data_IF_729024364325
#
_entry.id   IF_729024364325
#
_cell.length_a   1.000
_cell.length_b   1.000
_cell.length_c   1.000
_cell.angle_alpha   90.00
_cell.angle_beta   90.00
_cell.angle_gamma   90.00
#
_symmetry.space_group_name_H-M   'P 1'
#
loop_
_entity.id
_entity.type
_entity.pdbx_description
1 polymer ?
#
# COMPACT_ATOMS: atom_id res chain seq x y z
N UNK A 1 -10.28 -30.71 -45.43
CA UNK A 1 -9.84 -32.34 -45.15
C UNK A 1 -10.32 -31.74 -43.76
N UNK A 2 -10.48 -33.17 -43.46
CA UNK A 2 -11.14 -33.43 -42.65
C UNK A 2 -10.88 -33.07 -41.25
N UNK A 3 -11.85 -32.32 -40.19
CA UNK A 3 -12.20 -32.77 -38.45
C UNK A 3 -11.53 -34.12 -37.79
N UNK A 4 -11.32 -34.42 -36.42
CA UNK A 4 -12.18 -34.28 -34.99
C UNK A 4 -11.39 -33.69 -34.29
N UNK A 5 -12.35 -32.69 -33.10
CA UNK A 5 -12.86 -33.38 -32.29
C UNK A 5 -12.80 -34.26 -31.22
N UNK A 6 -12.87 -33.67 -30.15
CA UNK A 6 -13.78 -35.17 -29.24
C UNK A 6 -11.91 -35.33 -27.76
N UNK A 7 -12.72 -35.19 -26.23
CA UNK A 7 -13.74 -34.86 -25.81
C UNK A 7 -13.53 -35.19 -24.24
N UNK A 8 -14.10 -34.06 -23.50
CA UNK A 8 -14.17 -34.21 -21.85
C UNK A 8 -14.33 -35.69 -21.23
N UNK A 9 -14.00 -35.79 -19.94
CA UNK A 9 -14.27 -36.90 -19.00
C UNK A 9 -13.74 -36.54 -17.48
N UNK A 10 -14.91 -36.20 -16.83
CA UNK A 10 -15.08 -36.04 -15.70
C UNK A 10 -15.79 -37.93 -15.16
N UNK A 11 -15.72 -37.77 -14.06
CA UNK A 11 -16.31 -39.02 -13.13
C UNK A 11 -15.37 -39.74 -12.26
N UNK A 12 -15.73 -40.34 -11.09
CA UNK A 12 -16.43 -39.52 -9.72
C UNK A 12 -16.03 -39.86 -8.47
N UNK A 13 -16.81 -39.41 -7.04
CA UNK A 13 -16.26 -40.03 -5.85
C UNK A 13 -16.43 -41.22 -5.24
N UNK A 14 -15.66 -42.19 -4.52
CA UNK A 14 -16.64 -43.27 -3.98
C UNK A 14 -15.80 -43.55 -2.46
N UNK A 15 -16.91 -43.75 -1.68
CA UNK A 15 -17.01 -43.80 -0.51
C UNK A 15 -17.24 -45.27 -0.05
N UNK A 16 -16.25 -46.20 0.97
CA UNK A 16 -16.18 -47.24 1.10
C UNK A 16 -16.33 -47.37 3.20
N UNK A 17 -16.52 -47.86 3.72
CA UNK A 17 -16.75 -47.71 5.22
C UNK A 17 -16.38 -49.21 5.87
N UNK A 18 -15.43 -49.36 7.12
CA UNK A 18 -15.61 -50.40 8.16
C UNK A 18 -15.64 -51.76 7.44
N UNK A 19 -14.27 -52.29 8.38
CA UNK A 19 -14.43 -53.65 9.43
C UNK A 19 -13.41 -53.52 10.39
N UNK A 20 -13.82 -54.33 11.56
CA UNK A 20 -12.75 -54.27 12.51
C UNK A 20 -11.66 -55.18 12.90
N UNK A 21 -11.11 -54.77 13.75
CA UNK A 21 -10.63 -56.13 15.32
C UNK A 21 -9.87 -57.25 14.71
N UNK A 22 -8.43 -57.09 15.21
CA UNK A 22 -7.57 -58.50 15.93
C UNK A 22 -6.92 -57.79 16.66
N UNK A 23 -6.43 -58.23 18.09
CA UNK A 23 -5.28 -57.92 19.08
C UNK A 23 -4.58 -59.07 18.36
N UNK A 24 -3.12 -59.04 18.63
CA UNK A 24 -2.46 -59.37 19.74
C UNK A 24 -1.05 -59.26 19.76
N UNK A 25 0.01 -58.80 21.21
CA UNK A 25 1.34 -59.16 21.20
C UNK A 25 1.82 -58.66 20.30
N UNK A 26 3.26 -57.81 20.38
CA UNK A 26 4.90 -57.99 20.91
C UNK A 26 5.63 -56.91 20.80
N UNK A 27 6.08 -56.14 21.84
CA UNK A 27 7.16 -55.50 21.94
C UNK A 27 8.21 -55.85 21.32
N UNK A 28 9.09 -54.85 20.28
CA UNK A 28 10.50 -54.34 20.05
C UNK A 28 10.39 -52.98 19.51
N UNK A 29 11.23 -52.55 19.86
CA UNK A 29 11.52 -50.67 19.83
C UNK A 29 11.89 -50.81 18.74
N UNK A 30 11.43 -49.86 17.64
CA UNK A 30 11.99 -49.20 16.74
C UNK A 30 11.37 -47.42 16.38
N UNK A 31 11.45 -46.64 17.19
CA UNK A 31 10.84 -45.61 17.36
C UNK A 31 11.68 -44.93 15.76
N UNK A 32 10.93 -45.06 14.50
CA UNK A 32 10.99 -43.96 13.53
C UNK A 32 10.14 -42.58 13.92
N UNK A 33 10.58 -41.94 14.44
CA UNK A 33 10.79 -40.73 14.20
C UNK A 33 9.68 -40.22 12.96
N UNK A 34 8.34 -39.82 13.28
CA UNK A 34 7.51 -39.37 12.40
C UNK A 34 8.17 -37.99 12.69
N UNK A 35 8.83 -37.50 11.24
CA UNK A 35 9.10 -36.71 11.49
C UNK A 35 7.60 -35.16 11.32
N UNK A 36 6.95 -34.66 12.37
CA UNK A 36 5.96 -33.89 12.53
C UNK A 36 6.77 -32.58 12.02
N UNK A 37 5.95 -32.34 11.02
CA UNK A 37 6.29 -31.03 10.08
C UNK A 37 5.23 -30.30 10.63
N UNK A 38 5.47 -29.97 11.79
CA UNK A 38 4.46 -28.87 12.40
C UNK A 38 5.02 -27.38 11.46
N UNK A 39 3.51 -26.62 11.63
CA UNK A 39 3.53 -25.67 11.35
C UNK A 39 4.39 -24.83 11.09
N UNK A 40 5.48 -24.10 10.48
CA UNK A 40 6.77 -23.41 10.48
C UNK A 40 6.16 -22.49 10.79
N UNK A 41 6.53 -21.62 12.25
CA UNK A 41 6.22 -20.54 12.97
C UNK A 41 7.18 -19.13 12.05
N UNK A 42 6.25 -18.37 11.60
CA UNK A 42 6.59 -17.26 10.72
C UNK A 42 8.21 -16.77 11.47
N UNK A 43 8.95 -17.11 10.68
CA UNK A 43 10.18 -16.75 10.99
C UNK A 43 10.39 -15.01 11.30
N UNK A 44 10.35 -14.93 12.70
CA UNK A 44 11.05 -13.72 12.76
C UNK A 44 12.27 -12.62 12.24
N UNK A 45 11.99 -11.63 11.32
CA UNK A 45 13.18 -11.00 10.00
C UNK A 45 14.60 -10.86 11.16
N UNK A 46 15.77 -10.81 10.90
CA UNK A 46 16.79 -10.46 11.41
C UNK A 46 16.98 -9.18 11.00
N UNK A 47 17.98 -8.38 12.58
CA UNK A 47 18.32 -7.52 12.86
C UNK A 47 19.31 -6.46 11.31
N UNK A 48 18.85 -5.66 10.79
CA UNK A 48 19.46 -5.34 9.83
C UNK A 48 20.53 -4.05 9.94
N UNK A 49 20.83 -3.67 10.98
CA UNK A 49 21.86 -2.83 11.82
C UNK A 49 21.37 -1.42 11.67
N UNK A 50 20.65 -1.10 10.32
CA UNK A 50 20.61 0.39 10.33
C UNK A 50 20.54 1.10 12.08
N UNK A 51 19.79 1.39 12.73
CA UNK A 51 19.77 1.72 14.26
C UNK A 51 21.46 1.69 14.46
N UNK A 52 22.33 1.28 13.90
CA UNK A 52 23.63 1.87 14.59
C UNK A 52 24.66 2.66 13.18
N UNK A 53 23.72 3.40 12.36
CA UNK A 53 23.89 4.09 11.49
C UNK A 53 23.49 6.09 12.15
N UNK A 54 24.41 6.67 11.54
CA UNK A 54 23.98 8.37 11.90
C UNK A 54 22.85 8.46 11.11
N UNK A 55 21.97 9.51 11.64
CA UNK A 55 20.47 10.11 11.16
C UNK A 55 20.52 10.10 10.01
N UNK A 56 21.29 10.80 9.12
CA UNK A 56 21.36 10.84 7.29
C UNK A 56 21.30 9.49 6.88
N UNK A 57 22.01 8.75 7.20
CA UNK A 57 22.33 7.14 6.65
C UNK A 57 20.83 6.57 6.85
N UNK A 58 20.53 6.94 7.86
CA UNK A 58 19.39 5.93 8.69
C UNK A 58 18.34 6.34 7.31
N UNK A 59 17.62 7.56 7.52
CA UNK A 59 17.05 8.47 6.63
C UNK A 59 17.23 7.87 5.12
N UNK A 60 18.71 8.03 4.71
CA UNK A 60 18.63 7.67 3.13
C UNK A 60 18.43 6.05 3.03
N UNK A 61 18.71 5.20 3.95
CA UNK A 61 18.31 3.71 3.40
C UNK A 61 17.28 3.41 3.91
N UNK A 62 16.68 4.21 4.51
CA UNK A 62 14.48 3.79 5.00
C UNK A 62 14.41 4.46 3.28
N UNK A 63 14.12 5.24 3.04
CA UNK A 63 13.67 6.33 1.49
C UNK A 63 14.23 4.88 0.71
N UNK A 64 14.97 4.86 0.12
CA UNK A 64 15.60 3.63 -1.07
C UNK A 64 15.33 2.53 -0.54
N UNK A 65 14.71 1.86 0.58
CA UNK A 65 14.15 0.75 0.72
C UNK A 65 12.48 0.84 0.18
N UNK A 66 11.68 1.90 1.06
CA UNK A 66 10.77 2.00 1.05
C UNK A 66 10.03 2.14 -0.60
N UNK A 67 11.18 2.94 -1.20
CA UNK A 67 11.01 3.32 -2.68
C UNK A 67 11.33 1.85 -3.62
N UNK A 68 12.23 0.76 -3.24
CA UNK A 68 12.05 -0.26 -3.42
C UNK A 68 10.97 -1.36 -3.61
N UNK A 69 10.49 -1.17 -2.13
CA UNK A 69 9.05 -1.96 -2.13
C UNK A 69 8.91 -2.63 -2.98
N UNK A 70 8.19 -3.40 -3.65
CA UNK A 70 6.98 -4.18 -4.18
C UNK A 70 5.79 -3.82 -4.24
N UNK A 71 5.38 -3.44 -3.28
CA UNK A 71 3.75 -2.91 -2.63
C UNK A 71 3.89 -2.45 -1.48
N UNK A 72 3.29 -1.24 -1.22
CA UNK A 72 3.06 -0.78 0.12
C UNK A 72 2.03 -0.01 0.14
N UNK A 73 1.24 0.00 1.33
CA UNK A 73 -0.16 0.63 1.50
C UNK A 73 0.49 2.16 2.63
N UNK A 74 -0.11 2.86 2.28
CA UNK A 74 0.26 4.22 3.02
C UNK A 74 -1.21 4.76 3.15
N UNK A 75 -1.43 5.07 4.82
CA UNK A 75 -2.80 5.54 5.22
C UNK A 75 -2.38 7.07 6.51
N UNK A 76 -3.67 8.02 6.54
CA UNK A 76 -3.10 8.51 7.93
C UNK A 76 -3.64 9.83 7.89
N UNK A 77 -3.56 11.30 8.39
CA UNK A 77 -4.00 12.03 8.17
C UNK A 77 -2.78 13.12 8.70
N UNK A 78 -2.88 13.56 7.42
CA UNK A 78 -1.87 14.90 7.70
C UNK A 78 -2.46 16.30 7.88
N UNK A 79 -1.60 17.06 7.98
CA UNK A 79 -1.95 19.08 7.65
C UNK A 79 -1.62 19.12 5.93
N UNK A 80 -2.41 20.20 6.00
CA UNK A 80 -2.29 20.88 4.80
C UNK A 80 -1.47 22.14 5.34
N UNK A 81 -0.85 23.19 4.08
CA UNK A 81 -0.51 24.46 4.26
C UNK A 81 -1.03 25.05 4.58
N UNK A 82 -2.35 25.26 4.37
CA UNK A 82 -3.61 25.95 4.93
C UNK A 82 -4.42 25.16 6.61
N UNK A 83 -3.70 24.80 7.35
CA UNK A 83 -3.41 23.96 8.37
C UNK A 83 -4.76 22.89 8.63
N UNK A 84 -5.34 22.37 7.15
CA UNK A 84 -6.47 21.68 7.29
C UNK A 84 -6.61 20.22 7.22
N UNK A 85 -7.16 19.03 7.82
CA UNK A 85 -6.72 17.73 7.77
C UNK A 85 -6.81 17.21 6.45
N UNK A 86 -5.79 16.44 6.11
CA UNK A 86 -5.88 15.75 4.75
C UNK A 86 -6.01 14.08 5.09
N UNK A 87 -7.02 13.64 4.86
CA UNK A 87 -7.00 11.99 5.59
C UNK A 87 -6.38 11.25 4.36
N UNK A 88 -5.54 10.48 3.90
CA UNK A 88 -4.84 9.51 2.98
C UNK A 88 -4.98 8.23 3.28
N UNK A 89 -5.59 7.37 2.14
CA UNK A 89 -5.28 6.35 2.18
C UNK A 89 -4.93 4.96 0.91
N UNK A 90 -4.03 4.96 0.22
CA UNK A 90 -3.30 4.74 -0.92
C UNK A 90 -2.06 3.08 -0.72
N UNK A 91 -2.67 2.74 -1.95
CA UNK A 91 -2.04 0.90 -2.61
C UNK A 91 -1.14 1.97 -3.48
N UNK A 92 -0.18 1.15 -3.66
CA UNK A 92 1.29 1.18 -4.74
C UNK A 92 1.64 -0.26 -4.96
N UNK A 93 1.71 -0.60 -6.09
CA UNK A 93 2.47 -1.68 -6.66
C UNK A 93 2.58 -1.51 -7.74
N UNK A 94 3.93 -1.71 -8.23
CA UNK A 94 4.78 -2.10 -9.94
C UNK A 94 4.06 -0.81 -10.71
N UNK A 95 3.91 0.64 -10.22
CA UNK A 95 3.98 1.52 -10.95
C UNK A 95 2.28 1.88 -10.61
N UNK A 96 1.50 1.24 -10.49
CA UNK A 96 0.42 1.27 -10.30
C UNK A 96 -0.02 2.22 -8.73
N UNK A 97 -1.29 2.65 -8.48
CA UNK A 97 -1.58 3.33 -7.19
C UNK A 97 -2.85 3.10 -7.26
N UNK A 98 -3.57 2.89 -6.44
CA UNK A 98 -4.96 3.55 -5.88
C UNK A 98 -5.24 3.90 -4.56
N UNK A 99 -6.07 4.62 -4.17
CA UNK A 99 -6.64 5.29 -3.12
C UNK A 99 -7.33 6.44 -3.13
N UNK A 100 -8.02 7.11 -1.79
CA UNK A 100 -8.72 8.04 -1.58
C UNK A 100 -8.01 9.11 -0.90
N UNK A 101 -8.26 10.80 -1.04
CA UNK A 101 -8.34 11.68 -0.53
C UNK A 101 -9.55 12.36 0.36
N UNK A 102 -9.53 12.14 1.57
CA UNK A 102 -10.39 13.60 2.09
C UNK A 102 -9.70 14.42 2.92
N UNK A 103 -10.23 15.74 2.40
CA UNK A 103 -10.23 17.27 3.04
C UNK A 103 -11.69 18.11 2.94
N UNK A 104 -12.15 18.80 3.83
CA UNK A 104 -13.21 19.31 4.56
C UNK A 104 -14.31 18.67 3.80
N UNK A 105 -14.20 16.84 4.11
CA UNK A 105 -15.16 16.52 3.70
C UNK A 105 -15.30 16.01 2.23
N UNK A 106 -14.68 16.52 0.94
CA UNK A 106 -14.68 16.35 0.04
C UNK A 106 -13.88 15.39 -0.03
N UNK A 107 -14.41 14.31 -0.55
CA UNK A 107 -13.71 12.96 -1.04
C UNK A 107 -13.37 12.87 -2.67
N UNK A 108 -12.18 12.05 -3.03
CA UNK A 108 -11.95 12.16 -4.44
C UNK A 108 -11.05 10.68 -4.48
N UNK A 109 -11.01 9.79 -4.96
CA UNK A 109 -10.75 8.57 -5.36
C UNK A 109 -9.95 8.52 -6.73
N UNK A 110 -8.48 7.87 -6.65
CA UNK A 110 -7.66 7.70 -7.72
C UNK A 110 -7.10 6.55 -8.09
N UNK A 111 -7.00 6.21 -9.47
CA UNK A 111 -6.33 5.42 -9.76
C UNK A 111 -5.47 5.58 -11.05
N UNK A 112 -4.11 5.06 -10.59
CA UNK A 112 -3.10 5.14 -11.92
C UNK A 112 -3.06 3.79 -12.27
N UNK A 113 -2.76 3.80 -13.93
CA UNK A 113 -2.45 2.53 -14.77
C UNK A 113 -1.42 3.14 -15.42
N UNK A 114 0.11 3.22 -15.05
CA UNK A 114 1.24 3.63 -16.00
C UNK A 114 1.02 4.90 -15.94
N UNK A 115 0.60 5.49 -17.12
CA UNK A 115 0.66 7.15 -17.34
C UNK A 115 -0.63 7.55 -17.27
N UNK A 116 -1.54 7.05 -16.90
CA UNK A 116 -3.19 7.22 -17.13
C UNK A 116 -3.38 7.41 -15.44
N UNK A 117 -4.25 8.54 -15.07
CA UNK A 117 -4.81 8.65 -13.94
C UNK A 117 -6.27 8.68 -14.15
N UNK A 118 -7.20 8.34 -13.48
CA UNK A 118 -8.58 8.51 -13.31
C UNK A 118 -8.83 8.97 -11.68
N UNK A 119 -9.41 10.30 -11.63
CA UNK A 119 -9.90 10.94 -10.55
C UNK A 119 -11.56 10.50 -10.76
N UNK A 120 -12.41 10.29 -8.88
CA UNK A 120 -13.50 10.24 -9.11
C UNK A 120 -13.84 10.81 -7.66
N UNK A 121 -14.28 11.85 -7.92
CA UNK A 121 -14.70 13.29 -6.71
C UNK A 121 -16.05 12.86 -6.72
N UNK A 122 -16.57 12.76 -5.12
CA UNK A 122 -17.74 13.47 -5.12
C UNK A 122 -18.18 14.51 -5.46
N UNK A 123 -19.92 14.56 -5.31
CA UNK A 123 -20.78 16.33 -5.53
C UNK A 123 -19.86 17.23 -5.14
N UNK A 124 -19.69 17.22 -3.99
CA UNK A 124 -18.94 18.51 -3.52
C UNK A 124 -17.86 18.82 -3.77
N UNK A 125 -16.44 17.45 -4.24
CA UNK A 125 -15.30 17.99 -5.08
C UNK A 125 -15.78 18.72 -5.97
N UNK A 126 -16.18 17.75 -6.96
CA UNK A 126 -16.83 18.51 -8.82
C UNK A 126 -17.10 19.49 -8.43
N UNK A 127 -18.09 20.22 -7.37
CA UNK A 127 -18.74 21.75 -7.34
C UNK A 127 -17.44 22.47 -7.34
N UNK A 128 -16.77 22.09 -6.30
CA UNK A 128 -15.24 23.31 -5.68
C UNK A 128 -14.57 23.34 -6.95
N UNK A 129 -14.38 22.14 -8.13
CA UNK A 129 -13.11 22.06 -9.15
C UNK A 129 -14.14 22.94 -9.68
N UNK A 130 -14.96 22.77 -10.11
CA UNK A 130 -15.61 23.02 -11.74
C UNK A 130 -16.60 23.66 -11.78
N UNK A 131 -17.69 23.62 -10.38
CA UNK A 131 -19.19 24.09 -9.85
C UNK A 131 -19.94 23.23 -11.20
N UNK A 132 -21.18 23.75 -10.97
CA UNK A 132 -22.39 23.00 -11.87
C UNK A 132 -22.40 21.98 -12.78
N UNK A 133 -21.40 22.38 -13.40
CA UNK A 133 -21.28 21.54 -14.94
C UNK A 133 -20.35 20.34 -15.16
N UNK A 134 -19.29 20.45 -13.91
CA UNK A 134 -18.34 19.62 -13.30
C UNK A 134 -19.50 17.99 -13.00
N UNK A 135 -20.01 18.65 -11.98
CA UNK A 135 -21.08 18.01 -11.32
C UNK A 135 -21.72 17.01 -12.94
N UNK A 136 -22.70 17.63 -13.10
CA UNK A 136 -23.47 16.96 -14.53
C UNK A 136 -22.81 16.27 -15.39
N UNK A 137 -21.50 16.65 -15.97
CA UNK A 137 -20.49 15.78 -16.47
C UNK A 137 -20.20 14.54 -15.91
N UNK A 138 -19.22 14.74 -14.55
CA UNK A 138 -18.45 13.91 -14.04
C UNK A 138 -18.98 13.22 -12.58
N UNK A 139 -20.79 13.57 -11.91
CA UNK A 139 -21.29 12.66 -10.94
C UNK A 139 -21.44 11.37 -11.22
N UNK A 140 -20.43 10.33 -10.02
CA UNK A 140 -20.38 8.77 -10.25
C UNK A 140 -19.70 8.23 -11.67
N UNK A 141 -19.02 9.61 -12.37
CA UNK A 141 -18.02 8.74 -13.45
C UNK A 141 -16.52 9.38 -13.06
N UNK A 142 -15.51 8.57 -13.67
CA UNK A 142 -13.91 8.60 -13.78
C UNK A 142 -13.53 10.17 -14.65
N UNK A 143 -12.91 10.98 -14.40
CA UNK A 143 -11.92 12.08 -15.02
C UNK A 143 -10.81 10.68 -15.77
N UNK A 144 -10.41 10.48 -16.87
CA UNK A 144 -9.03 10.51 -16.92
C UNK A 144 -8.03 11.44 -17.47
N UNK A 145 -6.91 11.28 -17.23
CA UNK A 145 -6.04 12.44 -17.56
C UNK A 145 -4.59 11.56 -16.83
N UNK A 146 -3.40 12.44 -17.79
CA UNK A 146 -2.24 12.68 -17.00
C UNK A 146 -1.28 12.98 -15.95
N UNK A 147 -0.75 12.36 -15.47
CA UNK A 147 -0.08 13.35 -13.83
C UNK A 147 0.65 14.40 -14.50
N UNK A 148 0.67 15.12 -15.70
CA UNK A 148 0.96 16.06 -16.14
C UNK A 148 0.36 17.51 -16.72
N UNK A 149 -0.74 16.80 -16.09
CA UNK A 149 -2.19 17.30 -17.00
C UNK A 149 -2.49 18.76 -15.76
N UNK A 150 -2.67 19.88 -16.19
CA UNK A 150 -2.08 21.29 -14.99
C UNK A 150 -2.95 21.13 -14.18
N UNK A 151 -4.37 21.13 -14.48
CA UNK A 151 -5.30 21.35 -12.87
C UNK A 151 -5.48 20.27 -12.32
N UNK A 152 -5.00 19.09 -12.97
CA UNK A 152 -4.92 17.49 -12.17
C UNK A 152 -3.11 17.31 -11.36
N UNK A 153 -2.22 17.86 -11.72
CA UNK A 153 -1.22 17.32 -11.75
C UNK A 153 -0.37 17.36 -10.08
N UNK A 154 -1.17 18.00 -9.15
CA UNK A 154 -0.85 17.85 -7.55
C UNK A 154 -1.49 16.54 -7.43
N UNK A 155 -2.76 16.76 -7.47
CA UNK A 155 -3.48 15.21 -7.32
C UNK A 155 -3.25 13.92 -7.67
N UNK A 156 -2.33 14.06 -8.55
CA UNK A 156 -1.53 12.78 -9.64
C UNK A 156 -0.31 12.91 -8.88
N UNK A 157 0.34 13.89 -8.00
CA UNK A 157 1.45 13.15 -7.39
C UNK A 157 1.28 12.79 -6.18
N UNK A 158 -0.19 12.43 -5.60
CA UNK A 158 0.05 11.62 -4.63
C UNK A 158 -0.36 9.70 -4.88
N UNK A 159 -0.33 9.58 -6.67
CA UNK A 159 -0.47 8.16 -6.90
C UNK A 159 1.41 8.16 -7.64
N UNK A 160 2.25 8.80 -6.82
CA UNK A 160 3.68 8.70 -7.36
C UNK A 160 4.76 8.37 -6.26
N UNK A 161 4.72 7.27 -5.72
CA UNK A 161 5.31 7.40 -4.70
C UNK A 161 6.62 8.11 -4.73
N UNK A 162 7.30 8.28 -5.70
CA UNK A 162 8.60 9.21 -5.61
C UNK A 162 8.13 10.18 -5.07
N UNK A 163 7.71 11.00 -5.76
CA UNK A 163 6.88 12.43 -5.42
C UNK A 163 6.25 12.60 -4.20
N UNK A 164 5.31 11.54 -3.79
CA UNK A 164 4.78 11.79 -2.63
C UNK A 164 6.03 11.65 -1.37
N UNK A 165 6.77 10.44 -1.40
CA UNK A 165 7.86 10.28 -0.35
C UNK A 165 9.38 11.14 -0.38
N UNK A 166 9.10 11.97 -1.57
CA UNK A 166 10.13 13.04 -1.46
C UNK A 166 9.27 14.30 -0.82
N UNK A 167 8.27 14.77 -0.80
CA UNK A 167 7.24 15.67 0.07
C UNK A 167 7.39 15.17 1.65
N UNK A 168 6.78 13.96 2.48
CA UNK A 168 6.70 13.34 3.07
C UNK A 168 7.71 13.00 4.45
N UNK A 169 9.29 12.57 3.31
CA UNK A 169 10.73 12.32 3.93
C UNK A 169 11.36 13.34 4.04
N UNK A 170 11.52 14.23 3.60
CA UNK A 170 11.87 15.25 4.12
C UNK A 170 12.24 15.91 5.16
N UNK A 171 13.19 16.32 6.40
CA UNK A 171 13.33 16.51 7.20
C UNK A 171 12.98 18.11 7.26
N UNK A 172 12.68 18.66 8.27
CA UNK A 172 12.32 19.82 8.66
C UNK A 172 13.92 20.24 9.75
N UNK A 173 14.33 21.29 9.39
CA UNK A 173 15.67 21.45 10.17
C UNK A 173 16.60 20.34 10.09
N UNK A 174 17.58 20.52 11.39
CA UNK A 174 18.45 18.94 11.61
C UNK A 174 17.80 17.75 12.02
N UNK A 175 18.47 16.82 11.85
CA UNK A 175 18.05 15.43 11.88
C UNK A 175 18.75 14.45 12.99
N UNK A 176 17.72 14.19 13.85
CA UNK A 176 18.77 13.46 15.37
C UNK A 176 18.03 12.39 15.45
N UNK A 177 18.63 11.02 15.90
CA UNK A 177 18.26 10.18 16.45
C UNK A 177 17.67 10.20 17.83
N UNK A 178 16.88 9.26 18.28
CA UNK A 178 15.37 8.97 19.24
C UNK A 178 15.77 8.42 20.19
N UNK A 179 16.20 7.17 19.24
CA UNK A 179 16.48 5.67 19.92
C UNK A 179 15.49 4.53 19.62
N UNK A 180 15.60 3.28 20.24
CA UNK A 180 14.25 2.34 20.25
C UNK A 180 13.40 2.50 20.17
N UNK A 181 12.48 2.13 19.36
CA UNK A 181 10.83 2.01 19.53
C UNK A 181 9.99 0.89 18.67
N UNK A 182 8.80 0.89 18.71
CA UNK A 182 7.98 0.09 18.16
C UNK A 182 6.98 0.19 17.14
N UNK A 183 6.19 0.04 16.18
CA UNK A 183 5.40 0.78 15.29
C UNK A 183 4.60 -0.85 15.01
N UNK A 184 3.57 -1.09 15.34
CA UNK A 184 2.30 -2.08 15.02
C UNK A 184 3.27 -3.55 15.71
N UNK A 185 3.88 -3.63 16.43
CA UNK A 185 4.88 -4.54 17.31
C UNK A 185 5.92 -4.75 16.23
N UNK A 186 6.27 -4.24 15.39
CA UNK A 186 7.51 -3.78 14.72
C UNK A 186 8.47 -3.38 15.10
N UNK A 187 10.38 -3.60 15.78
CA UNK A 187 10.72 -3.26 16.11
C UNK A 187 11.00 -2.13 15.41
N UNK A 188 11.82 -0.88 15.76
CA UNK A 188 11.72 0.35 14.95
C UNK A 188 13.04 1.01 15.66
N UNK A 189 13.57 2.14 14.94
CA UNK A 189 14.48 2.80 15.55
C UNK A 189 13.84 4.29 15.23
N UNK A 190 13.31 4.98 16.01
CA UNK A 190 12.92 6.70 15.93
C UNK A 190 14.14 7.68 15.66
N UNK A 191 13.74 8.28 14.33
CA UNK A 191 14.61 9.91 14.38
C UNK A 191 13.49 11.24 14.73
N UNK A 192 14.31 12.25 14.74
CA UNK A 192 13.34 13.43 15.04
C UNK A 192 14.00 14.38 14.43
N UNK A 193 13.47 15.63 13.60
CA UNK A 193 13.99 16.87 12.62
C UNK A 193 13.58 17.82 13.92
N UNK A 194 14.40 18.92 13.28
CA UNK A 194 14.02 20.01 13.85
C UNK A 194 12.55 20.85 13.94
N UNK A 195 11.97 20.53 12.71
CA UNK A 195 10.20 20.34 12.81
C UNK A 195 9.49 19.92 13.71
N UNK A 196 9.97 19.09 14.56
CA UNK A 196 9.39 18.41 15.75
C UNK A 196 8.71 17.33 14.93
N UNK A 197 8.81 16.69 14.08
CA UNK A 197 7.99 15.20 13.03
C UNK A 197 9.42 14.72 13.50
N UNK A 198 8.65 13.09 13.45
CA UNK A 198 9.19 11.91 13.69
C UNK A 198 9.24 10.96 12.85
N UNK A 199 10.50 10.31 12.32
CA UNK A 199 9.91 9.06 11.67
C UNK A 199 10.50 7.75 12.32
N UNK A 200 9.62 6.75 11.78
CA UNK A 200 10.42 5.32 12.50
C UNK A 200 10.66 4.47 11.65
N UNK A 201 11.69 4.11 11.57
CA UNK A 201 12.10 2.87 10.80
C UNK A 201 12.36 1.55 10.79
N UNK A 202 12.27 0.73 10.75
CA UNK A 202 12.26 -0.84 10.90
C UNK A 202 13.86 -0.94 10.97
N UNK A 203 13.78 -2.16 12.08
CA UNK A 203 15.14 -2.60 12.50
C UNK A 203 15.63 -4.06 12.40
N UNK A 204 14.36 -5.05 11.94
CA UNK A 204 14.60 -6.02 11.36
C UNK A 204 14.22 -5.97 9.53
N UNK A 205 14.63 -7.06 9.08
CA UNK A 205 14.46 -6.69 7.58
C UNK A 205 15.09 -6.14 7.08
N UNK A 206 14.47 -5.38 5.55
CA UNK A 206 14.68 -4.22 5.18
C UNK A 206 13.81 -3.10 5.93
N UNK A 207 14.98 -2.01 5.77
CA UNK A 207 14.64 -0.90 6.52
C UNK A 207 13.70 0.09 6.05
N UNK A 208 12.50 -0.38 6.18
CA UNK A 208 11.08 0.45 5.42
C UNK A 208 11.08 1.20 6.58
N UNK A 209 9.88 2.51 6.70
CA UNK A 209 9.78 3.54 6.69
C UNK A 209 8.76 2.96 6.95
N UNK A 210 7.97 3.01 8.74
CA UNK A 210 6.75 2.27 9.18
C UNK A 210 5.85 3.18 9.90
N UNK A 211 6.31 4.76 9.91
CA UNK A 211 5.81 5.99 10.29
C UNK A 211 5.95 6.97 10.04
N UNK A 212 5.29 8.28 9.94
CA UNK A 212 5.96 9.13 10.26
C UNK A 212 5.00 10.28 11.24
N UNK A 213 5.32 10.85 11.86
CA UNK A 213 4.38 11.87 12.64
C UNK A 213 5.19 13.43 12.57
N UNK A 214 4.09 14.20 11.91
CA UNK A 214 4.22 15.71 12.04
C UNK A 214 4.17 16.28 13.31
N UNK A 215 4.51 17.74 13.60
CA UNK A 215 3.91 18.70 15.20
C UNK A 215 2.92 18.16 15.14
N UNK A 216 1.86 18.06 15.96
CA UNK A 216 0.65 18.20 16.12
C UNK A 216 0.06 16.96 16.19
N UNK A 217 -1.23 16.67 15.33
CA UNK A 217 -1.60 15.54 15.13
C UNK A 217 -1.51 14.57 13.59
N UNK A 218 -1.08 15.19 13.23
CA UNK A 218 -0.57 14.30 11.90
C UNK A 218 0.22 13.45 11.94
N UNK A 219 -0.27 11.87 11.30
CA UNK A 219 0.14 10.71 11.39
C UNK A 219 0.02 9.86 10.28
N UNK A 220 0.79 9.34 9.52
CA UNK A 220 0.68 8.65 8.68
C UNK A 220 1.63 7.48 8.62
N UNK A 221 1.01 6.43 8.27
CA UNK A 221 1.66 4.66 9.02
C UNK A 221 1.43 3.85 7.46
N UNK A 222 2.64 2.92 7.23
CA UNK A 222 3.38 2.17 6.14
C UNK A 222 2.98 0.68 6.69
N UNK A 223 2.46 0.42 5.96
CA UNK A 223 1.69 -1.21 5.91
C UNK A 223 2.41 -1.74 4.83
N UNK A 224 1.50 -3.17 4.78
CA UNK A 224 1.36 -4.22 3.53
C UNK A 224 2.61 -4.16 2.69
N UNK A 225 3.89 -4.07 3.40
CA UNK A 225 5.04 -4.14 2.85
C UNK A 225 5.27 -5.29 1.89
N UNK A 226 5.15 -5.31 0.35
CA UNK A 226 5.09 -6.49 -0.70
C UNK A 226 3.85 -7.32 -0.58
N UNK A 227 3.16 -6.91 -0.09
CA UNK A 227 1.04 -7.81 -0.22
C UNK A 227 1.15 -7.54 -1.97
N UNK A 228 -0.08 -8.63 -1.81
CA UNK A 228 -0.23 -8.46 -3.19
C UNK A 228 -1.53 -7.82 -3.47
N UNK A 229 -1.43 -6.70 -4.24
CA UNK A 229 -2.55 -5.65 -4.27
C UNK A 229 -2.98 -5.69 -6.04
N UNK A 230 -4.24 -5.79 -6.01
CA UNK A 230 -5.14 -5.46 -7.47
C UNK A 230 -5.38 -4.48 -7.78
N UNK A 231 -4.86 -4.07 -8.83
CA UNK A 231 -5.19 -1.86 -8.95
C UNK A 231 -5.19 -2.38 -10.75
N UNK A 232 -6.90 -1.98 -10.97
CA UNK A 232 -7.33 -2.13 -12.31
C UNK A 232 -7.37 -0.87 -12.75
N UNK A 233 -7.68 -0.41 -14.31
CA UNK A 233 -8.87 0.48 -14.71
C UNK A 233 -10.00 0.56 -14.19
N UNK A 234 -10.36 1.86 -14.31
CA UNK A 234 -11.99 2.06 -14.19
C UNK A 234 -12.90 1.07 -15.31
N UNK A 235 -14.52 0.95 -15.13
CA UNK A 235 -14.97 0.67 -16.36
C UNK A 235 -14.83 1.13 -17.40
N UNK A 236 -15.14 1.02 -18.55
CA UNK A 236 -14.97 2.14 -19.92
C UNK A 236 -15.95 3.03 -19.61
N UNK A 237 -16.85 2.49 -19.73
CA UNK A 237 -18.73 3.18 -20.03
C UNK A 237 -18.84 4.32 -18.68
N UNK A 238 -17.84 4.01 -17.63
CA UNK A 238 -17.54 4.60 -16.66
C UNK A 238 -16.95 6.30 -16.31
N UNK A 239 -15.63 5.97 -17.49
CA UNK A 239 -14.66 7.28 -17.74
C UNK A 239 -15.01 8.52 -19.02
N UNK A 240 -15.24 9.49 -18.27
CA UNK A 240 -14.87 10.93 -19.67
C UNK A 240 -13.39 11.14 -19.28
N UNK A 241 -12.97 11.76 -21.03
CA UNK A 241 -11.65 12.16 -20.80
C UNK A 241 -11.46 13.90 -20.80
N UNK A 242 -10.35 14.09 -19.91
CA UNK A 242 -10.34 15.75 -19.47
C UNK A 242 -9.99 16.11 -21.22
N UNK A 243 -9.62 15.63 -22.45
CA UNK A 243 -10.06 16.21 -23.67
C UNK A 243 -11.18 16.02 -24.10
N UNK A 244 -11.76 15.34 -23.68
CA UNK A 244 -13.43 15.38 -24.10
C UNK A 244 -14.26 16.87 -23.18
N UNK A 245 -13.83 17.26 -22.45
CA UNK A 245 -14.28 18.18 -22.02
C UNK A 245 -13.92 19.66 -22.55
N UNK A 246 -12.54 20.07 -22.87
CA UNK A 246 -12.11 20.88 -23.45
C UNK A 246 -11.65 21.04 -25.22
N UNK A 247 -12.55 21.13 -26.20
CA UNK A 247 -12.30 20.80 -27.53
C UNK A 247 -11.37 21.80 -28.47
#
# INVERSE_FOLDING_TARGET
MRIPTTATLAVPAALMLMFAAACDSKEDGASVAAGSSGPSAPSVPSANGVERLDAAKILARARKATLAARSVRLHGTIRDDDGKDVTLDFRYSGGKAMGDLTTDGQRVSLVRIGRAVYFKGDDAFWKAAGGKGAVQLLSGKYLKTTPNEKDFAELAAFTIPSKLFAQLLTPEGALSKRGAATVAGVPATSLADGGGGRLYVATRGEPHVLRIESKGDGRVDFDGYGAAVAIQPPPAGQVVDVADLNP
#
